data_IF_304113692415
#
_entry.id   IF_304113692415
#
_cell.length_a   1.000
_cell.length_b   1.000
_cell.length_c   1.000
_cell.angle_alpha   90.00
_cell.angle_beta   90.00
_cell.angle_gamma   90.00
#
_symmetry.space_group_name_H-M   'P 1'
#
loop_
_entity.id
_entity.type
_entity.pdbx_description
1 polymer ?
#
# COMPACT_ATOMS: atom_id res chain seq x y z
N UNK A 1 10.41 2.65 -1.01
CA UNK A 1 10.64 2.45 0.44
C UNK A 1 10.60 3.73 1.31
N UNK A 2 9.98 3.48 2.62
CA UNK A 2 9.72 4.20 3.49
C UNK A 2 11.13 4.89 3.90
N UNK A 3 11.29 5.86 4.93
CA UNK A 3 11.77 6.84 4.97
C UNK A 3 13.28 5.76 6.25
N UNK A 4 12.61 4.96 7.04
CA UNK A 4 13.09 3.80 7.41
C UNK A 4 14.01 2.54 7.04
N UNK A 5 13.56 2.72 5.68
CA UNK A 5 13.81 1.60 4.67
C UNK A 5 14.93 2.00 3.92
N UNK A 6 15.00 3.88 3.76
CA UNK A 6 15.90 4.56 3.17
C UNK A 6 17.53 4.70 3.90
N UNK A 7 17.57 4.70 4.87
CA UNK A 7 18.20 4.51 5.99
C UNK A 7 19.45 3.44 6.14
N UNK A 8 18.69 2.60 6.07
CA UNK A 8 19.02 1.34 5.89
C UNK A 8 20.03 1.09 4.04
N UNK A 9 19.01 0.66 3.15
CA UNK A 9 19.27 0.16 2.04
C UNK A 9 19.91 1.59 1.20
N UNK A 10 20.11 2.28 1.69
CA UNK A 10 20.60 3.51 0.83
C UNK A 10 21.54 4.49 1.61
N UNK A 11 21.95 3.79 2.80
CA UNK A 11 23.12 4.87 3.87
C UNK A 11 24.01 5.31 3.09
N UNK A 12 24.74 4.96 1.91
CA UNK A 12 25.82 5.35 0.92
C UNK A 12 25.32 6.79 -0.13
N UNK A 13 23.90 7.01 0.23
CA UNK A 13 23.53 8.27 -0.42
C UNK A 13 23.44 9.79 0.57
N UNK A 14 23.74 10.59 0.02
CA UNK A 14 24.31 12.22 0.78
C UNK A 14 22.74 12.15 0.57
N UNK A 15 21.97 12.29 -0.48
CA UNK A 15 20.66 12.71 -0.76
C UNK A 15 19.65 11.28 -1.25
N UNK A 16 18.50 12.49 -0.76
CA UNK A 16 17.37 11.56 -2.00
C UNK A 16 16.31 12.42 -2.44
N UNK A 17 15.45 12.53 -3.46
CA UNK A 17 14.67 12.87 -4.06
C UNK A 17 13.26 12.89 -3.29
N UNK A 18 12.91 13.73 -3.34
CA UNK A 18 11.01 14.34 -3.11
C UNK A 18 10.47 15.03 -3.42
N UNK A 19 9.60 14.63 -4.28
CA UNK A 19 8.53 15.71 -5.19
C UNK A 19 7.44 15.81 -4.10
N UNK A 20 7.03 17.26 -4.54
CA UNK A 20 6.09 17.91 -3.13
C UNK A 20 5.08 18.29 -4.88
N UNK A 21 3.68 17.39 -4.26
CA UNK A 21 2.67 17.51 -5.60
C UNK A 21 1.59 17.99 -4.71
N UNK A 22 0.85 18.76 -5.79
CA UNK A 22 -0.15 19.39 -4.87
C UNK A 22 -1.38 18.45 -4.82
N UNK A 23 -2.20 18.42 -4.09
CA UNK A 23 -3.33 17.58 -3.97
C UNK A 23 -4.86 18.02 -5.30
N UNK A 24 -4.46 19.64 -5.48
CA UNK A 24 -5.38 19.39 -6.67
C UNK A 24 -5.12 21.08 -6.64
N UNK A 25 -6.06 21.29 -7.84
CA UNK A 25 -5.61 22.56 -8.59
C UNK A 25 -5.91 23.95 -7.56
N UNK A 26 -7.00 24.01 -6.82
CA UNK A 26 -7.48 25.25 -5.93
C UNK A 26 -6.88 24.91 -4.08
N UNK A 27 -6.24 23.83 -3.77
CA UNK A 27 -5.81 23.70 -2.57
C UNK A 27 -4.40 24.13 -2.33
N UNK A 28 -3.84 24.16 -0.91
CA UNK A 28 -2.57 24.98 -0.52
C UNK A 28 -2.07 23.67 0.22
N UNK A 29 -2.60 22.45 -0.13
CA UNK A 29 -2.08 21.27 0.65
C UNK A 29 -1.27 20.39 -0.66
N UNK A 30 0.02 19.77 -0.28
CA UNK A 30 1.11 18.89 -0.40
C UNK A 30 1.06 17.81 0.00
N UNK A 31 1.11 16.97 -1.00
CA UNK A 31 1.72 15.60 -0.83
C UNK A 31 3.02 15.32 -0.95
N UNK A 32 4.24 15.02 -0.06
CA UNK A 32 5.44 14.83 -0.33
C UNK A 32 5.48 13.36 -0.22
N UNK A 33 5.72 13.24 -1.93
CA UNK A 33 6.69 11.81 -2.16
C UNK A 33 7.71 11.21 -1.94
N UNK A 34 7.65 11.14 -1.64
CA UNK A 34 9.33 9.68 -1.13
C UNK A 34 9.63 9.72 0.37
N UNK A 35 9.00 10.20 1.13
CA UNK A 35 9.00 10.31 2.84
C UNK A 35 7.85 9.58 3.22
N UNK A 36 7.63 8.62 2.57
CA UNK A 36 6.57 7.57 3.27
C UNK A 36 7.13 7.18 4.94
N UNK A 37 6.39 7.23 6.17
CA UNK A 37 7.23 6.66 7.00
C UNK A 37 5.71 6.74 8.40
N UNK A 38 5.83 5.69 9.53
CA UNK A 38 5.16 5.43 10.58
C UNK A 38 5.88 5.90 11.76
N UNK A 39 6.83 6.77 11.68
CA UNK A 39 7.92 7.30 12.93
C UNK A 39 6.71 8.09 13.88
N UNK A 40 6.67 8.54 14.97
CA UNK A 40 5.82 9.34 15.80
C UNK A 40 5.93 10.34 15.39
N UNK A 41 4.93 11.36 15.55
CA UNK A 41 4.51 12.75 14.73
C UNK A 41 5.97 13.33 15.15
N UNK A 42 6.12 13.67 15.92
CA UNK A 42 7.25 14.64 16.41
C UNK A 42 8.32 14.24 15.97
N UNK A 43 9.06 13.32 15.68
CA UNK A 43 9.64 12.96 14.43
C UNK A 43 9.97 13.33 13.27
N UNK A 44 7.97 13.33 12.57
CA UNK A 44 7.74 13.43 11.52
C UNK A 44 7.52 14.63 11.09
N UNK A 45 7.37 15.98 11.88
CA UNK A 45 7.42 17.23 12.39
C UNK A 45 8.93 17.92 12.01
N UNK A 46 9.58 16.88 12.64
CA UNK A 46 11.40 17.07 12.83
C UNK A 46 12.11 17.06 11.23
N UNK A 47 11.27 16.16 10.99
CA UNK A 47 11.70 15.89 9.49
C UNK A 47 11.52 17.06 8.46
N UNK A 48 10.16 16.62 8.86
CA UNK A 48 9.57 17.89 7.14
C UNK A 48 10.33 19.15 7.64
N UNK A 49 10.51 19.64 8.60
CA UNK A 49 11.12 20.81 8.98
C UNK A 49 12.65 20.92 8.62
N UNK A 50 13.47 19.65 8.80
CA UNK A 50 15.00 19.80 8.10
C UNK A 50 14.92 19.64 6.90
N UNK A 51 13.95 20.06 5.86
CA UNK A 51 14.18 19.97 4.78
C UNK A 51 14.32 21.63 3.85
N UNK A 52 15.23 22.31 3.18
CA UNK A 52 14.83 23.83 2.79
C UNK A 52 13.80 24.05 1.94
N UNK A 53 13.16 25.11 2.71
CA UNK A 53 12.11 25.42 2.40
C UNK A 53 10.78 25.12 2.67
N UNK A 54 10.89 24.26 4.12
CA UNK A 54 10.24 23.48 4.57
C UNK A 54 9.63 23.52 6.09
N UNK A 55 10.94 24.39 6.40
CA UNK A 55 11.25 25.10 8.19
C UNK A 55 10.40 25.26 8.86
N UNK A 56 8.99 25.84 8.10
CA UNK A 56 8.00 26.10 8.93
C UNK A 56 7.00 25.49 8.12
N UNK A 57 7.04 24.33 7.63
CA UNK A 57 5.87 23.73 6.91
C UNK A 57 4.79 23.18 8.07
N UNK A 58 3.38 22.88 7.71
CA UNK A 58 2.02 22.15 8.81
C UNK A 58 2.19 20.95 8.58
N UNK A 59 1.75 20.08 8.78
CA UNK A 59 1.89 18.70 8.70
C UNK A 59 0.15 18.55 8.83
N UNK A 60 -0.72 18.98 8.08
CA UNK A 60 -2.24 18.48 8.43
C UNK A 60 -2.51 16.97 8.69
N UNK A 61 -2.10 16.05 7.67
CA UNK A 61 -2.04 14.39 7.97
C UNK A 61 -0.92 13.44 8.06
N UNK A 62 -0.29 13.51 9.63
CA UNK A 62 0.68 12.62 9.59
C UNK A 62 0.81 11.32 8.92
N UNK A 63 1.65 11.04 8.63
CA UNK A 63 2.17 9.59 7.68
C UNK A 63 1.92 8.52 9.47
N UNK A 64 1.29 7.84 8.86
CA UNK A 64 1.11 6.36 9.65
C UNK A 64 1.82 4.46 8.98
N UNK A 65 1.65 3.93 10.40
CA UNK A 65 1.72 2.33 9.83
C UNK A 65 0.30 1.64 9.15
N UNK A 66 0.67 0.99 7.88
CA UNK A 66 -0.82 0.56 7.31
C UNK A 66 -0.12 -1.40 8.05
N UNK A 67 -1.16 -1.77 8.96
CA UNK A 67 -0.54 -3.19 9.39
C UNK A 67 -2.13 -4.22 8.28
N UNK A 68 -1.39 -4.90 7.50
CA UNK A 68 -2.49 -5.79 6.42
C UNK A 68 -2.53 -7.35 7.06
N UNK A 69 -3.92 -7.73 6.88
CA UNK A 69 -4.01 -8.94 7.38
C UNK A 69 -3.31 -9.69 6.17
N UNK A 70 -2.67 -10.87 6.41
CA UNK A 70 -1.89 -11.95 5.12
C UNK A 70 -3.09 -13.43 5.34
N UNK A 71 -3.31 -14.13 4.35
CA UNK A 71 -3.36 -15.39 4.33
C UNK A 71 -2.47 -16.26 3.35
N UNK A 72 -2.34 -17.68 3.81
CA UNK A 72 -1.00 -17.92 2.99
C UNK A 72 -1.89 -18.41 1.85
N UNK A 73 -1.23 -18.00 0.31
CA UNK A 73 -2.19 -18.47 -0.90
C UNK A 73 -2.17 -19.98 -0.96
N UNK A 74 -1.10 -20.71 -0.37
CA UNK A 74 -1.24 -22.10 -0.68
C UNK A 74 -2.35 -22.53 0.14
N UNK A 75 -3.45 -21.63 1.06
CA UNK A 75 -4.50 -22.33 1.73
C UNK A 75 -5.76 -21.69 0.60
N UNK A 76 -5.10 -21.40 -0.48
CA UNK A 76 -6.35 -20.88 -1.85
C UNK A 76 -5.76 -22.25 -2.73
N UNK A 77 -7.37 -22.59 -3.61
CA UNK A 77 -6.97 -23.49 -4.98
C UNK A 77 -6.97 -22.71 -5.81
N UNK A 78 -7.12 -23.04 -7.42
CA UNK A 78 -6.30 -22.10 -8.52
C UNK A 78 -7.45 -21.39 -8.88
N UNK A 79 -9.03 -21.32 -8.18
CA UNK A 79 -9.89 -20.37 -8.38
C UNK A 79 -9.90 -19.20 -7.40
N UNK A 80 -9.07 -19.23 -7.07
CA UNK A 80 -8.92 -18.17 -5.59
C UNK A 80 -10.10 -18.30 -4.58
N UNK A 81 -10.13 -19.46 -4.19
CA UNK A 81 -11.59 -20.02 -2.96
C UNK A 81 -10.70 -20.18 -2.12
N UNK A 82 -10.78 -20.26 -1.06
CA UNK A 82 -10.46 -20.86 0.33
C UNK A 82 -10.63 -22.64 0.02
N UNK A 83 -9.79 -22.98 0.45
CA UNK A 83 -9.91 -24.84 1.11
C UNK A 83 -10.48 -24.90 2.43
N UNK A 84 -10.44 -23.75 3.15
CA UNK A 84 -10.67 -24.17 4.36
C UNK A 84 -12.19 -23.74 4.58
N UNK A 85 -13.13 -22.80 3.85
CA UNK A 85 -14.09 -21.99 4.31
C UNK A 85 -14.90 -22.12 2.27
N UNK A 86 -15.56 -22.72 1.84
CA UNK A 86 -16.07 -23.05 0.96
C UNK A 86 -16.75 -21.80 0.76
N UNK A 87 -17.36 -20.86 -0.29
CA UNK A 87 -17.68 -20.10 -0.68
C UNK A 87 -16.73 -18.93 -0.11
N UNK A 88 -15.84 -18.81 0.13
CA UNK A 88 -14.93 -17.88 0.13
C UNK A 88 -13.86 -17.42 -0.64
N UNK A 89 -13.54 -16.46 -1.22
CA UNK A 89 -12.29 -16.04 -2.71
C UNK A 89 -11.70 -14.87 -1.46
N UNK A 90 -10.28 -14.84 -2.18
CA UNK A 90 -9.65 -14.06 -1.70
C UNK A 90 -8.96 -13.44 -3.15
N UNK A 91 -8.55 -12.08 -2.53
CA UNK A 91 -8.06 -11.26 -4.00
C UNK A 91 -7.02 -10.52 -3.08
N UNK A 92 -5.79 -9.99 -3.92
CA UNK A 92 -4.96 -9.30 -3.89
C UNK A 92 -4.41 -9.33 -2.66
N UNK A 93 -4.08 -7.95 -1.70
CA UNK A 93 -3.12 -7.86 -0.79
C UNK A 93 -3.41 -8.78 0.52
N UNK A 94 -4.02 -9.32 0.91
CA UNK A 94 -4.62 -10.80 1.61
C UNK A 94 -3.66 -11.74 0.78
N UNK A 95 -3.73 -12.03 -0.32
CA UNK A 95 -2.79 -12.91 -0.75
C UNK A 95 -1.12 -13.01 -1.04
N UNK A 96 -0.61 -11.43 -0.38
CA UNK A 96 0.26 -10.93 -0.40
C UNK A 96 0.72 -10.26 -1.88
N UNK A 97 -0.06 -10.03 -2.58
CA UNK A 97 0.46 -8.43 -3.89
C UNK A 97 0.63 -7.75 -3.30
N UNK A 98 1.65 -6.94 -4.14
CA UNK A 98 2.27 -5.59 -3.90
C UNK A 98 1.66 -4.64 -4.43
N UNK A 99 1.34 -4.77 -5.77
CA UNK A 99 0.79 -4.28 -6.89
C UNK A 99 -0.67 -4.03 -7.13
N UNK A 100 -1.15 -3.16 -7.38
CA UNK A 100 -2.23 -3.14 -7.94
C UNK A 100 -3.01 -3.60 -8.99
N UNK A 101 -2.47 -3.79 -9.89
CA UNK A 101 -2.39 -4.62 -11.27
C UNK A 101 -2.47 -5.71 -11.17
N UNK A 102 -1.97 -6.66 -9.95
CA UNK A 102 -1.67 -7.76 -9.99
C UNK A 102 -2.95 -7.87 -8.63
N UNK A 103 -3.69 -6.87 -7.65
CA UNK A 103 -4.33 -7.11 -7.00
C UNK A 103 -6.17 -7.36 -8.02
N UNK A 104 -6.01 -6.11 -8.64
CA UNK A 104 -7.10 -6.34 -9.94
C UNK A 104 -7.41 -7.11 -10.25
N UNK A 105 -6.11 -8.46 -11.30
CA UNK A 105 -6.55 -9.34 -11.73
C UNK A 105 -6.70 -10.54 -11.07
N UNK A 106 -6.12 -10.65 -9.65
CA UNK A 106 -7.00 -11.34 -8.83
C UNK A 106 -8.29 -11.27 -8.39
N UNK A 107 -8.50 -10.09 -7.73
CA UNK A 107 -10.17 -9.33 -8.18
C UNK A 107 -11.15 -9.84 -9.43
N UNK A 108 -10.73 -9.75 -10.30
CA UNK A 108 -11.13 -9.83 -11.34
C UNK A 108 -11.70 -12.19 -11.82
N UNK A 109 -10.90 -12.66 -11.43
CA UNK A 109 -10.29 -14.16 -11.26
C UNK A 109 -11.38 -14.18 -10.46
N UNK A 110 -11.32 -13.88 -8.95
CA UNK A 110 -12.09 -14.26 -7.77
C UNK A 110 -13.35 -14.18 -7.91
N UNK A 111 -13.92 -13.03 -8.50
CA UNK A 111 -15.16 -12.83 -8.53
C UNK A 111 -16.14 -13.16 -9.77
N UNK A 112 -15.41 -13.42 -11.09
CA UNK A 112 -16.01 -14.61 -11.95
C UNK A 112 -15.98 -16.04 -11.51
N UNK A 113 -14.85 -16.25 -10.52
CA UNK A 113 -15.20 -18.29 -10.22
C UNK A 113 -16.22 -17.61 -9.25
N UNK A 114 -16.73 -17.02 -8.26
CA UNK A 114 -17.34 -16.66 -7.30
C UNK A 114 -19.01 -16.96 -8.29
N UNK A 115 -18.72 -16.07 -9.22
CA UNK A 115 -20.24 -16.35 -9.76
C UNK A 115 -20.42 -17.41 -10.91
N UNK A 116 -19.39 -18.47 -10.58
CA UNK A 116 -19.54 -19.28 -11.58
C UNK A 116 -19.94 -20.48 -10.82
N UNK A 117 -19.91 -20.00 -9.48
CA UNK A 117 -19.74 -21.14 -8.20
C UNK A 117 -21.39 -21.24 -7.63
N UNK A 118 -21.63 -19.73 -7.92
CA UNK A 118 -22.95 -19.76 -7.40
C UNK A 118 -24.39 -20.21 -8.69
N UNK A 119 -23.66 -20.05 -9.91
CA UNK A 119 -24.73 -21.02 -11.28
C UNK A 119 -24.71 -22.32 -11.13
N UNK A 120 -23.53 -23.04 -10.19
CA UNK A 120 -22.83 -24.47 -10.04
C UNK A 120 -22.11 -25.06 -11.40
N UNK A 121 -21.59 -23.78 -12.36
CA UNK A 121 -20.68 -24.19 -12.70
C UNK A 121 -19.18 -24.37 -12.69
N UNK A 122 -18.55 -24.88 -13.47
CA UNK A 122 -17.09 -25.13 -13.03
C UNK A 122 -16.49 -23.79 -13.26
N UNK A 123 -15.30 -23.84 -12.75
CA UNK A 123 -14.34 -22.78 -12.11
C UNK A 123 -13.30 -22.55 -13.41
N UNK A 124 -13.04 -21.04 -13.85
CA UNK A 124 -12.25 -20.28 -15.08
C UNK A 124 -10.71 -20.86 -14.76
#
# INVERSE_FOLDING_TARGET
>A
PSIEDKIHRFADKDSHQIFLEPEGLHTHEFYPNGISTSLPFDVQLALVRSMRGLERAHITRPGYAIEYDFFDPRDLDPALQSRALPGLFCAGQINGTTGYEEAAAQGLLAGINAGLLVRGEAPW
#
